data_IF_581643973833
#
_entry.id   IF_581643973833
#
_cell.length_a   1.000
_cell.length_b   1.000
_cell.length_c   1.000
_cell.angle_alpha   90.00
_cell.angle_beta   90.00
_cell.angle_gamma   90.00
#
_symmetry.space_group_name_H-M   'P 1'
#
loop_
_entity.id
_entity.type
_entity.pdbx_description
1 polymer ?
#
# COMPACT_ATOMS: atom_id res chain seq x y z
N UNK A 1 13.76 -5.21 -19.14
CA UNK A 1 12.06 -4.64 -18.42
C UNK A 1 11.18 -5.64 -19.14
N UNK A 2 9.80 -5.57 -18.40
CA UNK A 2 8.91 -6.82 -17.82
C UNK A 2 7.49 -5.61 -17.76
N UNK A 3 8.27 -4.54 -18.43
CA UNK A 3 7.10 -3.32 -18.58
C UNK A 3 6.45 -3.05 -19.63
N UNK A 4 4.88 -3.76 -19.98
CA UNK A 4 4.10 -3.23 -21.49
C UNK A 4 3.94 -2.13 -21.80
N UNK A 5 3.86 -1.72 -23.04
CA UNK A 5 3.06 -0.89 -23.40
C UNK A 5 1.75 -0.86 -23.99
N UNK A 6 0.92 -0.39 -23.63
CA UNK A 6 -0.79 -0.69 -24.39
C UNK A 6 -0.99 0.68 -25.19
N UNK A 7 -2.38 0.38 -25.87
CA UNK A 7 -2.49 1.46 -26.30
C UNK A 7 -3.42 2.21 -25.67
N UNK A 8 -3.30 3.02 -24.61
CA UNK A 8 -3.92 4.05 -23.65
C UNK A 8 -2.74 4.81 -23.06
N UNK A 9 -3.45 5.77 -22.63
CA UNK A 9 -2.75 7.14 -21.69
C UNK A 9 -1.99 6.35 -20.18
N UNK A 10 -1.02 7.09 -20.10
CA UNK A 10 -0.08 6.71 -18.72
C UNK A 10 -0.92 7.02 -17.58
N UNK A 11 -1.33 6.43 -16.64
CA UNK A 11 -1.85 6.81 -15.60
C UNK A 11 -1.74 8.32 -15.09
N UNK A 12 -2.91 9.18 -14.63
CA UNK A 12 -2.59 10.25 -14.35
C UNK A 12 -2.94 10.76 -13.00
N UNK A 13 -3.00 11.53 -12.15
CA UNK A 13 -3.39 11.67 -11.06
C UNK A 13 -3.38 13.28 -10.92
N UNK A 14 -3.93 14.06 -11.33
CA UNK A 14 -4.62 15.98 -11.27
C UNK A 14 -4.63 16.19 -9.81
N UNK A 15 -3.36 16.94 -8.99
CA UNK A 15 -3.98 17.38 -7.34
C UNK A 15 -4.33 18.85 -7.42
N UNK A 16 -5.37 19.18 -6.81
CA UNK A 16 -5.88 20.48 -6.56
C UNK A 16 -6.07 20.96 -5.14
N UNK A 17 -4.91 22.14 -5.28
CA UNK A 17 -4.31 22.34 -3.54
C UNK A 17 -5.53 23.36 -3.40
N UNK A 18 -6.17 23.67 -2.57
CA UNK A 18 -6.69 24.61 -1.83
C UNK A 18 -6.33 25.73 -1.66
N UNK A 19 -6.76 27.04 -1.09
CA UNK A 19 -5.97 28.56 -0.39
C UNK A 19 -5.48 27.76 1.14
N UNK A 20 -6.80 27.03 1.87
CA UNK A 20 -6.10 26.55 3.07
C UNK A 20 -5.42 25.16 3.33
N UNK A 21 -5.10 24.80 1.97
CA UNK A 21 -3.73 23.56 2.11
C UNK A 21 -4.03 22.49 1.77
N UNK A 22 -5.38 22.09 1.51
CA UNK A 22 -6.26 20.77 1.13
C UNK A 22 -5.94 20.47 -0.22
N UNK A 23 -5.14 18.88 0.03
CA UNK A 23 -5.57 18.58 -1.60
C UNK A 23 -6.76 17.66 -1.95
N UNK A 24 -6.97 17.75 -3.18
CA UNK A 24 -8.16 16.90 -3.45
C UNK A 24 -7.40 16.58 -4.66
N UNK A 25 -7.17 14.98 -5.37
CA UNK A 25 -6.53 13.88 -6.00
C UNK A 25 -8.02 13.59 -6.64
N UNK A 26 -7.61 13.59 -8.53
CA UNK A 26 -8.70 12.71 -9.39
C UNK A 26 -7.43 11.95 -9.64
N UNK A 27 -7.62 10.98 -9.69
CA UNK A 27 -6.59 9.42 -10.35
C UNK A 27 -7.39 9.29 -11.70
N UNK A 28 -7.20 9.01 -12.97
CA UNK A 28 -7.15 8.70 -13.96
C UNK A 28 -6.15 7.22 -14.01
N UNK A 29 -6.58 6.26 -14.09
CA UNK A 29 -5.72 5.31 -14.30
C UNK A 29 -5.24 4.52 -15.78
N UNK A 30 -6.00 5.12 -16.49
CA UNK A 30 -5.17 4.80 -18.04
C UNK A 30 -4.77 3.31 -17.88
N UNK A 31 -3.40 3.30 -18.69
CA UNK A 31 -2.23 2.51 -18.92
C UNK A 31 -2.85 1.59 -17.61
N UNK A 32 -2.70 1.43 -16.11
CA UNK A 32 -2.89 1.20 -14.79
C UNK A 32 -4.09 -0.13 -14.94
N UNK A 33 -5.24 0.70 -15.90
CA UNK A 33 -6.59 -0.28 -16.05
C UNK A 33 -6.49 -1.40 -16.69
N UNK A 34 -5.41 -1.26 -17.03
CA UNK A 34 -5.23 -2.91 -17.89
C UNK A 34 -4.31 -4.06 -17.05
N UNK A 35 -3.82 -3.68 -15.77
CA UNK A 35 -3.26 -4.62 -15.46
C UNK A 35 -4.15 -5.53 -14.54
N UNK A 36 -5.36 -6.08 -15.08
CA UNK A 36 -6.37 -7.11 -14.87
C UNK A 36 -5.55 -8.39 -14.53
N UNK A 37 -6.45 -9.46 -13.48
CA UNK A 37 -6.34 -10.80 -13.72
C UNK A 37 -5.65 -11.81 -15.20
N UNK A 38 -6.11 -10.86 -16.33
CA UNK A 38 -5.23 -11.13 -17.43
C UNK A 38 -3.72 -11.23 -17.59
N UNK A 39 -3.79 -9.92 -17.28
CA UNK A 39 -2.41 -9.35 -17.29
C UNK A 39 -1.43 -9.71 -16.60
N UNK A 40 -1.76 -10.16 -15.58
CA UNK A 40 -0.92 -10.51 -14.93
C UNK A 40 -0.84 -12.13 -14.84
N UNK A 41 -2.11 -12.85 -15.01
CA UNK A 41 -1.93 -14.47 -15.62
C UNK A 41 -0.46 -14.82 -16.70
N UNK A 42 -0.50 -14.13 -17.48
CA UNK A 42 0.59 -13.85 -18.47
C UNK A 42 1.70 -13.75 -18.40
N UNK A 43 2.16 -12.93 -16.63
CA UNK A 43 3.56 -12.38 -16.27
C UNK A 43 3.42 -13.21 -14.79
N UNK A 44 2.63 -14.81 -14.69
CA UNK A 44 2.54 -14.97 -12.78
C UNK A 44 3.68 -15.96 -13.08
N UNK A 45 4.83 -16.53 -14.04
CA UNK A 45 5.72 -17.63 -14.28
C UNK A 45 7.22 -16.06 -13.40
N UNK A 46 7.22 -14.55 -13.66
CA UNK A 46 8.25 -13.46 -13.49
C UNK A 46 7.84 -13.16 -11.87
N UNK A 47 6.18 -13.01 -12.10
CA UNK A 47 6.02 -12.46 -10.35
C UNK A 47 6.25 -13.82 -9.51
N UNK A 48 5.77 -15.18 -10.03
CA UNK A 48 6.48 -15.86 -8.88
C UNK A 48 7.75 -16.48 -9.09
N UNK A 49 8.90 -15.49 -9.55
CA UNK A 49 10.48 -16.02 -9.42
C UNK A 49 10.80 -14.76 -8.21
N UNK A 50 9.68 -13.50 -7.90
CA UNK A 50 10.24 -12.30 -7.34
C UNK A 50 10.32 -12.78 -6.43
N UNK A 51 11.11 -12.32 -5.43
CA UNK A 51 11.56 -12.37 -3.83
C UNK A 51 10.35 -11.55 -2.89
N UNK A 52 10.40 -10.71 -3.43
CA UNK A 52 9.50 -9.80 -3.40
C UNK A 52 8.02 -9.25 -4.21
N UNK A 53 7.37 -8.99 -3.60
CA UNK A 53 5.71 -8.47 -4.69
C UNK A 53 5.70 -7.63 -3.98
N UNK A 54 5.55 -6.11 -4.72
CA UNK A 54 5.24 -4.81 -4.01
C UNK A 54 3.86 -4.20 -5.05
N UNK A 55 2.74 -4.11 -3.98
CA UNK A 55 1.74 -3.74 -4.78
C UNK A 55 1.09 -2.83 -3.71
N UNK A 56 0.27 -1.66 -4.93
CA UNK A 56 -0.55 -0.65 -4.50
C UNK A 56 -2.02 -0.72 -5.28
N UNK A 57 -2.85 0.47 -4.71
CA UNK A 57 -3.85 0.88 -4.96
C UNK A 57 -4.44 1.18 -6.29
N UNK A 58 -3.69 0.92 -7.05
CA UNK A 58 -3.75 1.45 -8.54
C UNK A 58 -4.00 0.50 -9.52
N UNK A 59 -4.25 -0.46 -9.65
CA UNK A 59 -4.35 -1.52 -10.26
C UNK A 59 -5.96 -2.00 -9.78
N UNK A 60 -6.49 -2.94 -10.86
CA UNK A 60 -7.83 -3.35 -11.23
C UNK A 60 -7.93 -4.58 -9.79
N UNK A 61 -9.15 -4.81 -8.94
CA UNK A 61 -9.24 -5.71 -7.33
C UNK A 61 -8.66 -7.03 -7.80
N UNK A 62 -9.15 -7.49 -8.89
CA UNK A 62 -8.66 -8.83 -9.68
C UNK A 62 -7.58 -9.24 -9.94
N UNK A 63 -6.67 -7.80 -10.25
CA UNK A 63 -5.33 -8.10 -11.08
C UNK A 63 -4.71 -8.19 -9.69
N UNK A 64 -5.02 -7.02 -8.77
CA UNK A 64 -4.74 -7.54 -7.34
C UNK A 64 -4.26 -8.79 -6.87
N UNK A 65 -5.45 -9.31 -6.98
CA UNK A 65 -5.99 -10.94 -6.06
C UNK A 65 -4.93 -11.69 -7.15
N UNK A 66 -5.11 -11.93 -8.14
CA UNK A 66 -4.09 -12.63 -8.78
C UNK A 66 -2.93 -12.25 -8.95
N UNK A 67 -2.31 -11.58 -8.81
CA UNK A 67 -0.26 -10.79 -8.43
C UNK A 67 -0.45 -11.85 -6.91
N UNK A 68 -1.06 -11.54 -6.18
CA UNK A 68 -0.84 -12.32 -4.42
C UNK A 68 -0.95 -13.56 -4.77
N UNK A 69 -2.24 -14.14 -5.82
CA UNK A 69 -2.17 -15.87 -5.73
C UNK A 69 -0.72 -16.50 -6.31
N UNK A 70 -0.10 -15.79 -7.48
CA UNK A 70 0.79 -15.64 -8.25
C UNK A 70 2.24 -15.76 -7.76
N UNK A 71 2.47 -14.70 -6.34
CA UNK A 71 3.15 -14.84 -5.61
C UNK A 71 4.42 -15.83 -4.66
N UNK A 72 5.08 -16.16 -4.83
CA UNK A 72 5.72 -17.34 -3.95
C UNK A 72 6.79 -16.98 -3.42
N UNK A 73 7.50 -15.71 -3.33
CA UNK A 73 7.73 -14.75 -2.48
C UNK A 73 7.18 -13.51 -1.42
N UNK A 74 7.95 -12.62 -0.76
CA UNK A 74 7.12 -11.85 0.26
C UNK A 74 5.95 -10.89 -0.56
N UNK A 75 5.12 -10.94 -0.12
CA UNK A 75 4.07 -9.54 -0.64
C UNK A 75 3.83 -8.24 0.07
N UNK A 76 4.34 -7.49 -0.30
CA UNK A 76 4.23 -5.96 0.42
C UNK A 76 3.01 -5.47 -0.22
N UNK A 77 2.37 -4.96 0.89
CA UNK A 77 1.00 -4.35 0.01
C UNK A 77 1.43 -2.57 0.68
N UNK A 78 1.09 -1.88 -0.16
CA UNK A 78 1.14 -0.21 0.34
C UNK A 78 -0.74 0.24 -0.52
N UNK A 79 -1.70 -0.25 0.27
CA UNK A 79 -3.35 -0.02 -0.67
C UNK A 79 -3.42 1.81 -0.36
N UNK A 80 -2.66 2.20 -1.57
CA UNK A 80 -2.59 3.68 -1.26
C UNK A 80 -3.01 3.73 -3.28
N UNK A 81 -4.08 4.21 -3.00
CA UNK A 81 -5.45 4.81 -2.79
C UNK A 81 -6.04 3.27 -1.62
N UNK A 82 -6.44 3.35 -1.11
CA UNK A 82 -7.51 2.12 -0.75
C UNK A 82 -9.10 2.21 -1.64
N UNK A 83 -8.63 0.78 -2.01
CA UNK A 83 -9.39 0.36 -3.01
C UNK A 83 -10.27 -0.82 -2.33
N UNK A 84 -10.94 -1.04 -2.40
CA UNK A 84 -11.79 -2.59 -2.24
C UNK A 84 -11.54 -3.45 -3.04
N UNK A 85 -10.73 -4.99 -2.20
CA UNK A 85 -9.56 -5.99 -2.79
C UNK A 85 -10.71 -7.29 -1.93
N UNK A 86 -9.96 -8.84 -2.58
CA UNK A 86 -10.49 -9.79 -1.72
C UNK A 86 -9.82 -9.68 -0.32
N UNK A 87 -10.38 -10.00 0.84
CA UNK A 87 -9.72 -10.10 2.09
C UNK A 87 -8.64 -11.19 2.21
N UNK A 88 -8.73 -12.20 1.63
CA UNK A 88 -7.27 -12.73 1.62
C UNK A 88 -6.41 -12.85 0.91
N UNK A 89 -6.98 -11.94 0.03
CA UNK A 89 -5.61 -11.21 -0.71
C UNK A 89 -4.97 -10.41 -0.68
N UNK A 90 -5.79 -9.53 0.41
CA UNK A 90 -5.02 -8.42 1.31
C UNK A 90 -4.35 -8.72 2.83
N UNK A 91 -5.06 -9.78 3.50
CA UNK A 91 -4.20 -10.45 4.19
C UNK A 91 -3.06 -11.34 4.05
N UNK A 92 -2.72 -11.55 2.86
CA UNK A 92 -1.25 -11.92 2.50
C UNK A 92 0.00 -11.02 2.63
N UNK A 93 -0.38 -9.55 2.84
CA UNK A 93 0.04 -8.73 3.33
C UNK A 93 1.48 -8.99 4.29
N UNK A 94 2.51 -8.62 4.03
CA UNK A 94 4.23 -8.51 5.17
C UNK A 94 5.25 -8.13 4.82
N UNK A 95 5.20 -6.85 4.81
CA UNK A 95 4.50 -6.16 5.35
C UNK A 95 2.83 -5.09 4.94
N UNK A 96 1.85 -5.02 5.41
CA UNK A 96 0.86 -4.03 5.51
C UNK A 96 1.50 -2.70 5.40
N UNK A 97 1.90 -1.39 4.71
CA UNK A 97 1.96 -0.52 4.51
C UNK A 97 0.76 0.63 4.24
N UNK A 98 0.79 1.48 5.75
CA UNK A 98 -0.81 2.17 5.02
C UNK A 98 0.17 3.75 6.00
N UNK A 99 -1.11 4.91 6.13
CA UNK A 99 -0.94 5.67 6.79
C UNK A 99 -1.81 5.97 7.94
N UNK A 100 -2.53 6.64 8.74
CA UNK A 100 -3.00 6.18 9.94
C UNK A 100 -4.60 6.27 9.10
N UNK A 101 -4.88 7.18 8.21
CA UNK A 101 -6.12 7.71 6.99
C UNK A 101 -6.07 6.08 6.60
N UNK A 102 -5.57 5.80 6.01
CA UNK A 102 -5.43 4.40 5.32
C UNK A 102 -5.73 2.84 6.19
N UNK A 103 -5.05 3.33 7.43
CA UNK A 103 -5.20 2.56 7.69
C UNK A 103 -6.42 2.25 8.66
N UNK A 104 -7.30 3.22 9.15
CA UNK A 104 -8.76 3.20 9.25
C UNK A 104 -9.72 3.09 7.76
N UNK A 105 -9.53 3.20 6.83
CA UNK A 105 -10.30 2.79 5.54
C UNK A 105 -9.94 1.10 5.03
N UNK A 106 -8.68 0.72 5.90
CA UNK A 106 -8.49 -0.55 5.65
C UNK A 106 -9.56 -1.55 6.80
N UNK A 107 -9.58 -0.93 7.81
CA UNK A 107 -9.95 -1.68 8.88
C UNK A 107 -11.63 -1.94 8.63
N UNK A 108 -11.86 -0.22 8.12
CA UNK A 108 -13.83 -0.40 7.98
C UNK A 108 -13.91 -1.35 6.57
N UNK A 109 -13.18 -1.91 5.80
CA UNK A 109 -13.35 -2.60 4.04
C UNK A 109 -13.16 -4.13 5.47
N UNK A 110 -12.26 -4.44 6.66
CA UNK A 110 -12.46 -5.87 7.11
C UNK A 110 -13.48 -5.92 8.09
N UNK A 111 -14.10 -4.28 8.29
CA UNK A 111 -15.29 -5.08 9.37
C UNK A 111 -15.20 -4.92 10.54
N UNK A 112 -13.42 -4.37 11.12
CA UNK A 112 -13.16 -4.38 12.38
C UNK A 112 -12.80 -2.66 13.23
N UNK A 113 -12.83 -2.66 14.07
CA UNK A 113 -12.73 -1.79 14.81
C UNK A 113 -11.49 -1.34 15.95
N UNK A 114 -10.92 -0.29 15.61
CA UNK A 114 -10.09 -0.28 16.52
C UNK A 114 -10.41 0.63 17.84
N UNK A 115 -9.48 0.83 18.83
CA UNK A 115 -10.13 1.41 20.28
C UNK A 115 -10.16 3.09 20.17
N UNK A 116 -9.54 3.38 19.27
CA UNK A 116 -9.32 4.82 19.06
C UNK A 116 -8.09 4.97 17.39
N UNK A 117 -8.18 5.89 17.19
CA UNK A 117 -7.68 6.55 16.12
C UNK A 117 -6.07 6.48 16.23
N UNK A 118 -5.88 6.07 17.57
CA UNK A 118 -4.20 6.40 17.88
C UNK A 118 -3.49 5.35 16.53
N UNK A 119 -2.21 5.71 16.53
CA UNK A 119 -1.15 4.63 15.38
C UNK A 119 -1.15 3.63 16.32
N UNK A 120 -0.97 3.31 17.65
CA UNK A 120 -1.36 1.74 18.40
C UNK A 120 -2.15 1.37 17.69
N UNK A 121 -2.96 2.25 18.43
CA UNK A 121 -4.88 1.31 18.50
C UNK A 121 -5.02 0.83 16.98
N UNK A 122 -4.50 1.68 15.79
CA UNK A 122 -5.38 1.41 14.37
C UNK A 122 -3.74 -0.01 14.06
N UNK A 123 -2.36 -0.07 14.38
CA UNK A 123 -2.03 -0.85 13.94
C UNK A 123 -2.24 -2.23 14.85
N UNK A 124 -2.74 -2.48 16.35
CA UNK A 124 -2.52 -3.29 16.53
C UNK A 124 -4.19 -4.04 16.21
N UNK A 125 -5.51 -3.15 16.27
CA UNK A 125 -6.58 -3.91 15.41
C UNK A 125 -6.34 -4.15 13.80
N UNK A 126 -4.82 -3.64 12.73
CA UNK A 126 -4.73 -4.44 11.67
C UNK A 126 -4.35 -5.84 12.23
N UNK A 127 -3.26 -6.08 12.94
CA UNK A 127 -2.55 -7.34 13.41
C UNK A 127 -3.49 -8.45 13.99
N UNK A 128 -4.44 -7.71 14.59
CA UNK A 128 -5.82 -8.57 15.40
C UNK A 128 -6.75 -9.03 14.16
N UNK A 129 -6.72 -8.23 12.85
CA UNK A 129 -7.33 -8.48 12.05
C UNK A 129 -6.93 -9.43 11.25
N UNK A 130 -5.46 -10.32 11.37
CA UNK A 130 -4.46 -11.19 10.62
C UNK A 130 -3.17 -10.60 9.68
N UNK A 131 -2.86 -9.84 9.68
CA UNK A 131 -2.06 -9.00 9.21
C UNK A 131 -0.92 -9.64 9.89
N UNK A 132 0.42 -10.17 9.29
CA UNK A 132 1.38 -10.45 10.02
C UNK A 132 2.60 -9.33 10.42
N UNK A 133 2.15 -8.72 9.94
CA UNK A 133 3.08 -7.35 10.32
C UNK A 133 2.55 -6.29 9.37
N UNK A 134 2.92 -4.85 10.23
CA UNK A 134 1.95 -3.65 9.79
C UNK A 134 3.03 -2.30 9.68
N UNK A 135 3.41 -1.06 8.73
CA UNK A 135 4.04 -0.20 9.05
C UNK A 135 3.40 0.87 8.65
N UNK A 136 3.23 1.60 9.75
CA UNK A 136 2.12 2.69 9.91
C UNK A 136 3.29 4.08 9.67
N UNK A 137 3.32 4.72 8.16
CA UNK A 137 4.13 5.76 8.36
C UNK A 137 3.26 7.08 8.75
N UNK A 138 4.08 7.59 10.01
CA UNK A 138 3.38 8.79 10.53
C UNK A 138 4.04 10.54 10.09
N UNK A 139 4.55 10.23 8.85
CA UNK A 139 4.86 11.72 8.46
C UNK A 139 6.48 12.18 9.34
N UNK A 140 5.99 13.13 9.78
CA UNK A 140 7.48 13.88 11.18
C UNK A 140 7.51 13.13 12.01
N UNK A 141 6.58 12.19 12.19
CA UNK A 141 6.74 11.46 13.49
C UNK A 141 7.51 9.93 13.28
N UNK A 142 7.68 10.04 12.36
CA UNK A 142 8.53 8.87 12.21
C UNK A 142 7.65 7.50 11.67
N UNK A 143 7.51 6.12 11.87
CA UNK A 143 6.77 5.00 11.79
C UNK A 143 6.77 4.63 12.94
N UNK A 144 5.90 3.56 12.70
CA UNK A 144 5.25 2.48 13.95
C UNK A 144 5.46 1.12 13.04
N UNK A 145 5.87 0.31 13.55
CA UNK A 145 5.96 -1.29 13.04
C UNK A 145 5.23 -2.01 14.05
N UNK A 146 4.28 -2.77 13.33
CA UNK A 146 3.57 -3.50 14.80
C UNK A 146 4.09 -5.12 13.95
N UNK A 147 4.22 -6.01 14.96
CA UNK A 147 5.33 -7.48 14.08
C UNK A 147 5.13 -8.07 15.88
N UNK A 148 5.26 -9.67 15.36
CA UNK A 148 5.48 -10.66 16.74
C UNK A 148 5.18 -10.14 18.15
N UNK A 149 3.80 -9.45 18.00
CA UNK A 149 3.14 -8.53 18.98
C UNK A 149 4.04 -7.85 19.74
N UNK A 150 4.84 -7.17 19.13
CA UNK A 150 5.11 -6.02 19.60
C UNK A 150 5.26 -4.63 19.09
N UNK A 151 5.55 -3.50 19.12
CA UNK A 151 5.03 -2.13 18.73
C UNK A 151 6.18 -1.54 18.66
N UNK A 152 6.78 -1.06 17.62
CA UNK A 152 8.18 -0.54 17.58
C UNK A 152 7.98 0.97 16.63
N UNK A 153 8.44 1.97 17.72
CA UNK A 153 8.80 3.45 17.63
C UNK A 153 9.46 3.56 16.53
N UNK A 154 9.84 3.80 15.32
CA UNK A 154 10.93 4.44 14.56
C UNK A 154 11.12 5.70 14.21
N UNK A 155 11.83 7.03 14.95
CA UNK A 155 11.63 8.12 14.86
C UNK A 155 12.55 8.50 13.47
N UNK A 156 12.00 9.83 12.85
CA UNK A 156 12.71 10.21 11.56
C UNK A 156 13.25 11.41 12.29
N UNK A 157 14.43 11.70 11.53
CA UNK A 157 15.46 12.55 11.18
C UNK A 157 14.68 13.84 10.92
N UNK A 158 14.64 15.21 11.89
CA UNK A 158 14.36 16.47 12.02
C UNK A 158 14.60 16.96 10.63
N UNK A 159 13.75 17.47 9.66
CA UNK A 159 14.02 17.91 8.30
C UNK A 159 12.90 18.96 8.21
N UNK A 160 12.61 19.82 7.42
CA UNK A 160 11.84 21.17 6.66
C UNK A 160 11.59 20.48 5.51
N UNK A 161 10.02 19.88 5.77
CA UNK A 161 9.51 19.14 4.28
C UNK A 161 9.18 20.43 3.33
N UNK A 162 9.34 19.95 1.92
CA UNK A 162 9.51 21.38 1.11
C UNK A 162 8.11 20.53 0.00
N UNK A 163 7.95 19.14 0.06
CA UNK A 163 6.86 18.29 -1.09
C UNK A 163 7.10 17.28 -0.04
N UNK A 164 6.08 16.54 -0.15
CA UNK A 164 5.53 15.40 0.69
C UNK A 164 5.05 13.75 -0.57
N UNK A 165 4.93 14.83 -1.85
CA UNK A 165 4.27 13.67 -3.05
C UNK A 165 5.60 12.55 -3.18
N UNK A 166 4.90 11.47 -2.88
CA UNK A 166 5.80 10.56 -3.36
C UNK A 166 6.28 10.30 -2.16
N UNK A 167 6.38 10.85 -0.98
CA UNK A 167 6.82 9.87 0.17
C UNK A 167 6.65 9.01 0.51
N UNK A 168 5.44 8.41 0.51
CA UNK A 168 5.35 6.51 0.76
C UNK A 168 5.10 5.53 -0.34
N UNK A 169 5.95 6.49 -1.55
CA UNK A 169 6.17 5.75 -2.70
C UNK A 169 7.52 5.10 -2.37
N UNK A 170 8.38 6.39 -2.06
CA UNK A 170 10.15 6.26 -1.66
C UNK A 170 10.29 5.34 -0.35
N UNK A 171 9.48 5.88 0.47
CA UNK A 171 9.18 4.95 1.77
C UNK A 171 9.14 3.60 1.72
N UNK A 172 7.93 3.03 0.64
CA UNK A 172 7.72 1.71 0.50
C UNK A 172 9.19 0.95 -0.39
N UNK A 173 9.41 1.43 -1.38
CA UNK A 173 10.66 1.40 -2.66
C UNK A 173 11.88 0.76 -1.59
N UNK A 174 12.21 1.68 -0.84
CA UNK A 174 13.43 1.78 0.39
C UNK A 174 13.39 0.41 0.75
N UNK A 175 12.04 0.62 1.65
CA UNK A 175 11.65 -0.55 2.75
C UNK A 175 12.07 -2.00 1.74
N UNK A 176 11.29 -2.09 0.90
CA UNK A 176 11.36 -3.21 -0.26
C UNK A 176 12.98 -3.80 -0.63
N UNK A 177 13.78 -2.90 -0.64
CA UNK A 177 15.03 -2.82 -0.93
C UNK A 177 16.21 -3.40 0.59
N UNK A 178 15.79 -3.11 1.56
CA UNK A 178 15.97 -3.31 2.74
C UNK A 178 16.16 -4.60 3.37
N UNK A 179 14.86 -5.26 3.05
CA UNK A 179 14.19 -6.66 3.31
C UNK A 179 14.92 -7.65 2.36
#
# INVERSE_FOLDING_TARGET
SQVAEVDDTTGLAIITVSDDGENTIVVIPGANAHVDSHFVAERSATIAQAEFVLLQGEIPSDGFAAAVAAAKGRVIVNLAPVIEVDKNALLAADPLLANEHEAGLILDQLGVQAASDAPQDLAQALVDAGFNSVVLTLGAQGALVAADKELIDIPTPKVTAVDTTGAGDAFAGALCARL
#
